data_IF_838734846928
#
_entry.id   IF_838734846928
#
_cell.length_a   1.000
_cell.length_b   1.000
_cell.length_c   1.000
_cell.angle_alpha   90.00
_cell.angle_beta   90.00
_cell.angle_gamma   90.00
#
_symmetry.space_group_name_H-M   'P 1'
#
loop_
_entity.id
_entity.type
_entity.pdbx_description
1 polymer ?
#
# COMPACT_ATOMS: atom_id res chain seq x y z
N UNK A 1 9.04 -9.59 22.82
CA UNK A 1 9.76 -8.37 22.17
C UNK A 1 8.50 -7.25 22.10
N UNK A 2 8.56 -6.26 22.56
CA UNK A 2 7.90 -4.85 22.45
C UNK A 2 7.42 -4.53 20.79
N UNK A 3 6.30 -4.62 20.61
CA UNK A 3 6.02 -3.89 19.10
C UNK A 3 6.36 -2.33 19.11
N UNK A 4 7.49 -2.17 18.16
CA UNK A 4 8.19 -0.71 18.40
C UNK A 4 6.39 0.12 17.53
N UNK A 5 6.64 1.34 17.92
CA UNK A 5 5.88 2.56 17.75
C UNK A 5 6.40 3.42 16.89
N UNK A 6 5.70 4.22 16.25
CA UNK A 6 6.16 5.44 15.44
C UNK A 6 7.52 6.13 16.45
N UNK A 7 7.29 6.47 18.00
CA UNK A 7 8.99 7.04 18.47
C UNK A 7 10.20 6.26 18.30
N UNK A 8 9.78 4.68 17.92
CA UNK A 8 11.09 3.83 17.60
C UNK A 8 11.99 3.52 16.61
N UNK A 9 10.92 4.43 15.81
CA UNK A 9 11.17 3.97 14.21
C UNK A 9 11.60 5.09 13.26
N UNK A 10 12.45 5.03 12.57
CA UNK A 10 12.90 5.98 11.33
C UNK A 10 11.68 6.73 10.59
N UNK A 11 11.09 8.12 10.41
CA UNK A 11 10.43 8.03 9.17
C UNK A 11 11.00 7.91 8.01
N UNK A 12 10.25 7.51 7.12
CA UNK A 12 10.96 6.94 5.44
C UNK A 12 11.84 8.62 4.78
N UNK A 13 12.31 8.56 4.35
CA UNK A 13 13.44 9.80 3.37
C UNK A 13 11.75 10.17 2.22
N UNK A 14 12.08 11.23 1.85
CA UNK A 14 11.41 11.98 0.65
C UNK A 14 11.71 10.67 -0.90
N UNK A 15 12.81 10.16 -0.93
CA UNK A 15 13.03 9.44 -2.09
C UNK A 15 12.20 8.35 -1.92
N UNK A 16 12.01 7.60 -0.95
CA UNK A 16 11.51 6.28 -0.64
C UNK A 16 9.88 6.69 -0.50
N UNK A 17 9.79 7.47 -0.42
CA UNK A 17 7.86 8.62 -0.58
C UNK A 17 7.42 8.44 -1.99
N UNK A 18 8.01 9.08 -2.35
CA UNK A 18 8.28 9.60 -3.54
C UNK A 18 8.04 8.11 -4.67
N UNK A 19 8.74 6.31 -4.19
CA UNK A 19 8.79 5.80 -4.58
C UNK A 19 7.13 4.80 -4.76
N UNK A 20 6.72 5.15 -3.03
CA UNK A 20 5.54 4.92 -2.65
C UNK A 20 4.46 5.74 -3.63
N UNK A 21 5.10 6.47 -3.48
CA UNK A 21 3.60 7.52 -4.41
C UNK A 21 3.21 7.51 -5.76
N UNK A 22 4.43 6.50 -6.41
CA UNK A 22 4.03 6.12 -8.19
C UNK A 22 3.56 4.69 -7.83
N UNK A 23 4.06 3.98 -7.04
CA UNK A 23 3.49 2.45 -6.45
C UNK A 23 1.96 2.78 -6.43
N UNK A 24 1.32 4.02 -5.27
CA UNK A 24 0.00 4.30 -5.14
C UNK A 24 -0.82 4.32 -6.13
N UNK A 25 -0.15 5.35 -7.09
CA UNK A 25 -0.65 5.62 -8.35
C UNK A 25 -1.18 4.71 -9.23
N UNK A 26 0.14 3.78 -9.63
CA UNK A 26 -0.29 2.78 -10.03
C UNK A 26 -1.12 1.33 -9.97
N UNK A 27 -1.42 1.46 -8.23
CA UNK A 27 -2.57 0.97 -7.60
C UNK A 27 -3.92 1.70 -8.15
N UNK A 28 -4.05 2.80 -8.11
CA UNK A 28 -5.17 3.22 -8.55
C UNK A 28 -5.34 3.19 -9.82
N UNK A 29 -4.83 3.16 -10.84
CA UNK A 29 -5.36 2.63 -12.14
C UNK A 29 -5.37 1.17 -12.17
N UNK A 30 -4.69 0.11 -11.73
CA UNK A 30 -4.91 -1.13 -11.26
C UNK A 30 -6.87 -1.22 -11.20
N UNK A 31 -6.84 -0.27 -9.50
CA UNK A 31 -8.00 -0.42 -9.13
C UNK A 31 -9.71 -0.08 -9.92
N UNK A 32 -8.91 1.34 -11.45
CA UNK A 32 -9.83 1.56 -12.00
C UNK A 32 -10.21 0.41 -12.79
N UNK A 33 -8.93 0.17 -13.58
CA UNK A 33 -8.86 -1.02 -14.71
C UNK A 33 -9.88 -2.61 -14.35
N UNK A 34 -9.93 -2.92 -12.93
CA UNK A 34 -10.12 -3.90 -12.50
C UNK A 34 -11.81 -3.59 -12.40
N UNK A 35 -12.26 -2.33 -11.87
CA UNK A 35 -13.35 -1.89 -11.56
C UNK A 35 -14.08 -2.01 -12.81
N UNK A 36 -13.24 -1.63 -14.16
CA UNK A 36 -14.06 -1.47 -15.72
C UNK A 36 -14.60 -2.73 -15.67
N UNK A 37 -13.10 -3.59 -15.23
CA UNK A 37 -13.24 -5.18 -16.13
C UNK A 37 -14.50 -5.89 -15.70
N UNK A 38 -14.75 -5.58 -14.24
CA UNK A 38 -16.31 -6.19 -13.38
C UNK A 38 -17.42 -6.04 -13.74
N UNK A 39 -17.48 -4.51 -14.34
CA UNK A 39 -18.57 -4.00 -14.89
C UNK A 39 -18.67 -4.76 -16.53
N UNK A 40 -17.69 -4.89 -17.11
CA UNK A 40 -17.66 -5.23 -18.75
C UNK A 40 -17.53 -6.89 -19.25
N UNK A 41 -17.30 -7.38 -18.04
CA UNK A 41 -17.14 -9.24 -18.09
C UNK A 41 -17.82 -9.80 -17.05
N UNK A 42 -17.59 -11.38 -17.16
CA UNK A 42 -18.88 -11.80 -16.16
C UNK A 42 -17.54 -11.99 -15.03
N UNK A 43 -18.26 -12.35 -13.72
CA UNK A 43 -17.71 -11.85 -12.74
C UNK A 43 -16.75 -13.43 -12.57
N UNK A 44 -15.42 -13.09 -12.23
CA UNK A 44 -14.84 -14.59 -11.92
C UNK A 44 -14.35 -14.41 -10.66
N UNK A 45 -13.88 -15.79 -9.57
CA UNK A 45 -13.28 -15.52 -8.73
C UNK A 45 -11.81 -14.97 -8.93
N UNK A 46 -11.37 -14.40 -9.75
CA UNK A 46 -10.20 -13.96 -9.85
C UNK A 46 -10.66 -12.34 -9.51
N UNK A 47 -11.15 -11.74 -9.65
CA UNK A 47 -11.58 -10.96 -9.29
C UNK A 47 -11.30 -10.20 -8.32
N UNK A 48 -11.65 -11.42 -7.20
CA UNK A 48 -11.83 -11.26 -5.56
C UNK A 48 -10.03 -11.32 -5.27
N UNK A 49 -9.19 -11.83 -5.85
CA UNK A 49 -8.27 -11.88 -5.88
C UNK A 49 -7.20 -10.74 -5.90
N UNK A 50 -7.52 -10.21 -7.25
CA UNK A 50 -7.54 -9.13 -7.91
C UNK A 50 -8.00 -7.69 -6.56
N UNK A 51 -8.87 -7.39 -6.52
CA UNK A 51 -9.23 -6.46 -5.45
C UNK A 51 -8.44 -6.45 -4.15
N UNK A 52 -8.24 -7.80 -3.63
CA UNK A 52 -7.80 -8.41 -2.25
C UNK A 52 -6.24 -7.80 -2.64
N UNK A 53 -5.46 -8.10 -3.82
CA UNK A 53 -4.04 -7.45 -4.12
C UNK A 53 -3.76 -5.75 -3.87
N UNK A 54 -4.86 -5.31 -4.59
CA UNK A 54 -5.21 -4.15 -5.13
C UNK A 54 -4.96 -3.32 -3.83
N UNK A 55 -5.82 -3.95 -3.14
CA UNK A 55 -6.20 -3.34 -1.61
C UNK A 55 -5.44 -2.82 -0.39
N UNK A 56 -4.75 -4.06 -0.59
CA UNK A 56 -3.54 -4.10 0.31
C UNK A 56 -1.98 -3.21 -0.60
N UNK A 57 -2.24 -3.47 -1.73
CA UNK A 57 -0.98 -2.27 -1.77
C UNK A 57 -1.17 -1.09 -1.99
N UNK A 58 -2.33 -0.67 -2.22
CA UNK A 58 -2.76 0.85 -2.02
C UNK A 58 -3.07 1.27 -0.08
N UNK A 59 -3.65 0.34 0.33
CA UNK A 59 -3.43 0.26 1.99
C UNK A 59 -1.75 0.65 2.05
N UNK A 60 -0.81 -0.47 2.44
CA UNK A 60 0.73 0.15 2.61
C UNK A 60 0.96 1.16 1.84
N UNK A 61 1.14 1.27 0.09
CA UNK A 61 1.59 2.63 -0.11
C UNK A 61 1.42 3.78 0.39
N UNK A 62 -0.24 3.78 0.26
CA UNK A 62 -0.70 5.30 1.15
C UNK A 62 -0.38 5.14 2.01
N UNK A 63 -0.15 4.69 3.24
CA UNK A 63 0.23 4.54 4.17
C UNK A 63 1.94 5.64 4.32
N UNK A 64 2.90 5.05 3.39
CA UNK A 64 3.95 5.55 3.19
C UNK A 64 4.01 6.74 2.52
N UNK A 65 3.44 6.70 1.58
CA UNK A 65 3.13 7.91 0.91
C UNK A 65 2.43 9.45 1.79
N UNK A 66 1.38 9.15 2.54
CA UNK A 66 0.85 10.10 3.32
C UNK A 66 1.41 10.50 4.53
N UNK A 67 1.57 9.21 5.20
CA UNK A 67 2.35 9.36 6.82
C UNK A 67 3.93 9.21 6.81
N UNK A 68 4.18 9.06 5.70
CA UNK A 68 6.02 8.54 5.69
C UNK A 68 6.46 7.44 6.74
N UNK A 69 5.24 6.21 7.32
CA UNK A 69 5.57 5.07 7.81
C UNK A 69 5.01 4.31 7.08
N UNK A 70 5.20 3.37 7.25
CA UNK A 70 4.26 1.48 7.17
C UNK A 70 3.01 1.79 7.99
N UNK A 71 2.57 0.93 7.50
CA UNK A 71 0.49 0.41 8.59
C UNK A 71 1.97 -0.02 10.06
N UNK A 72 1.02 -0.07 11.00
CA UNK A 72 1.41 -0.65 12.13
C UNK A 72 2.09 -1.74 12.45
N UNK A 73 1.37 -2.75 11.75
CA UNK A 73 1.84 -4.41 11.58
C UNK A 73 3.10 -4.48 11.01
N UNK A 74 3.71 -3.34 9.81
CA UNK A 74 4.96 -3.70 9.54
C UNK A 74 5.67 -2.49 9.63
N UNK A 75 5.68 -1.63 10.67
CA UNK A 75 6.60 -0.83 11.50
C UNK A 75 7.66 -1.74 11.80
N UNK A 76 7.84 -3.12 11.48
CA UNK A 76 9.01 -3.59 12.14
C UNK A 76 10.05 -3.53 11.05
N UNK A 77 9.75 -2.94 9.62
CA UNK A 77 10.46 -2.85 8.31
C UNK A 77 11.14 -1.09 8.38
N UNK A 78 10.90 -1.02 9.43
CA UNK A 78 12.17 0.65 9.39
C UNK A 78 12.84 0.13 10.30
N UNK A 79 13.94 1.35 9.99
CA UNK A 79 15.05 1.25 10.97
C UNK A 79 15.30 1.82 11.99
N UNK A 80 15.06 1.45 12.95
CA UNK A 80 15.60 2.26 14.33
C UNK A 80 16.10 4.00 14.19
N UNK A 81 15.57 4.35 15.15
CA UNK A 81 15.93 6.07 15.31
C UNK A 81 17.33 6.35 15.77
#
# INVERSE_FOLDING_TARGET
>A
MKYPTKTDVQKLGLFIRILASIIFTCSLFGALGLTFALFTEKFEFGFLIGFTVIGIMLHISGSVTFKGYAPKYLLFTHGPK
#
